data_IF_941166709469
#
_entry.id   IF_941166709469
#
_cell.length_a   1.000
_cell.length_b   1.000
_cell.length_c   1.000
_cell.angle_alpha   90.00
_cell.angle_beta   90.00
_cell.angle_gamma   90.00
#
_symmetry.space_group_name_H-M   'P 1'
#
loop_
_entity.id
_entity.type
_entity.pdbx_description
1 polymer ?
#
# COMPACT_ATOMS: atom_id res chain seq x y z
N UNK A 1 -22.33 -19.44 12.36
CA UNK A 1 -20.71 -18.94 12.00
C UNK A 1 -20.54 -17.63 11.50
N UNK A 2 -20.44 -16.65 12.14
CA UNK A 2 -20.91 -14.96 11.85
C UNK A 2 -19.07 -14.82 11.15
N UNK A 3 -18.80 -14.88 9.53
CA UNK A 3 -17.98 -14.23 9.38
C UNK A 3 -17.39 -12.55 9.88
N UNK A 4 -16.42 -12.57 10.97
CA UNK A 4 -16.80 -10.83 11.08
C UNK A 4 -15.51 -10.49 10.27
N UNK A 5 -15.54 -10.06 9.03
CA UNK A 5 -15.45 -8.67 8.01
C UNK A 5 -15.59 -7.58 8.79
N UNK A 6 -14.29 -7.00 8.94
CA UNK A 6 -14.74 -5.39 9.75
C UNK A 6 -15.23 -4.94 8.67
N UNK A 7 -16.45 -4.42 9.14
CA UNK A 7 -17.23 -3.58 8.70
C UNK A 7 -16.85 -2.45 7.69
N UNK A 8 -15.38 -1.92 7.70
CA UNK A 8 -14.88 -0.56 7.30
C UNK A 8 -13.34 -0.81 7.38
N UNK A 9 -12.95 -2.10 6.37
CA UNK A 9 -11.96 -2.18 5.52
C UNK A 9 -11.52 -1.17 4.76
N UNK A 10 -12.31 -0.89 3.69
CA UNK A 10 -12.13 0.09 2.72
C UNK A 10 -13.09 1.38 2.75
N UNK A 11 -12.90 2.27 3.56
CA UNK A 11 -13.67 2.99 4.28
C UNK A 11 -13.69 4.58 3.16
N UNK A 12 -12.82 4.00 2.36
CA UNK A 12 -12.47 5.58 0.98
C UNK A 12 -13.49 5.18 0.12
N UNK A 13 -13.89 3.75 -0.01
CA UNK A 13 -14.70 3.59 -1.01
C UNK A 13 -16.74 3.31 0.34
N UNK A 14 -16.38 2.89 0.86
CA UNK A 14 -17.71 2.14 1.80
C UNK A 14 -18.43 3.71 2.31
N UNK A 15 -17.78 4.69 2.37
CA UNK A 15 -17.79 6.20 3.50
C UNK A 15 -17.12 7.04 2.87
N UNK A 16 -17.33 7.71 1.50
CA UNK A 16 -16.12 8.04 0.43
C UNK A 16 -16.39 9.75 1.11
N UNK A 17 -17.74 10.34 2.09
CA UNK A 17 -17.62 11.47 2.48
C UNK A 17 -17.08 11.82 3.80
N UNK A 18 -16.57 10.63 4.46
CA UNK A 18 -16.32 10.86 5.65
C UNK A 18 -14.90 11.41 5.78
N UNK A 19 -13.91 12.03 7.29
CA UNK A 19 -12.82 12.93 7.13
C UNK A 19 -11.90 12.29 6.88
N UNK A 20 -12.33 10.91 7.07
CA UNK A 20 -10.89 9.77 7.10
C UNK A 20 -10.79 9.35 6.13
N UNK A 21 -11.48 9.33 4.65
CA UNK A 21 -11.74 9.05 3.13
C UNK A 21 -11.24 10.63 2.71
N UNK A 22 -11.16 11.52 3.16
CA UNK A 22 -10.61 12.68 2.86
C UNK A 22 -9.38 12.84 3.36
N UNK A 23 -8.65 12.24 4.17
CA UNK A 23 -7.05 12.05 4.63
C UNK A 23 -6.54 10.84 3.44
N UNK A 24 -6.95 10.05 3.40
CA UNK A 24 -6.44 9.60 1.95
C UNK A 24 -6.45 10.25 0.83
N UNK A 25 -7.28 11.01 0.87
CA UNK A 25 -7.67 12.07 -0.74
C UNK A 25 -6.29 13.03 -0.78
N UNK A 26 -6.34 12.97 0.63
CA UNK A 26 -5.17 14.41 0.77
C UNK A 26 -3.70 13.56 0.61
N UNK A 27 -3.68 12.68 0.72
CA UNK A 27 -2.64 11.39 0.75
C UNK A 27 -1.79 11.58 -0.32
N UNK A 28 -3.13 11.21 -1.04
CA UNK A 28 -2.96 11.05 -2.73
C UNK A 28 -2.22 12.05 -3.63
N UNK A 29 -3.19 13.63 -3.32
CA UNK A 29 -2.95 14.53 -3.51
C UNK A 29 -1.28 15.13 -3.13
N UNK A 30 -0.42 14.53 -2.01
CA UNK A 30 0.49 15.13 -1.78
C UNK A 30 1.71 14.46 -2.25
N UNK A 31 1.22 12.84 -2.37
CA UNK A 31 2.04 12.53 -3.50
C UNK A 31 2.17 12.50 -4.71
N UNK A 32 0.65 12.87 -6.01
CA UNK A 32 1.07 13.45 -7.06
C UNK A 32 1.84 14.97 -6.95
N UNK A 33 1.73 15.76 -6.30
CA UNK A 33 2.62 16.99 -5.88
C UNK A 33 4.35 16.78 -5.64
N UNK A 34 4.07 15.60 -5.31
CA UNK A 34 5.72 15.34 -4.68
C UNK A 34 6.93 14.92 -5.31
N UNK A 35 6.49 15.31 -6.93
CA UNK A 35 7.24 14.85 -7.75
C UNK A 35 7.08 15.61 -9.20
N UNK A 36 7.92 17.18 -9.28
CA UNK A 36 7.31 18.00 -10.33
C UNK A 36 8.19 17.56 -11.81
N UNK A 37 8.91 16.92 -11.39
CA UNK A 37 9.67 16.55 -12.23
C UNK A 37 9.78 14.64 -12.86
N UNK A 38 9.70 14.17 -11.91
CA UNK A 38 9.45 12.11 -12.06
C UNK A 38 8.40 11.56 -12.08
N UNK A 39 7.69 10.59 -12.80
CA UNK A 39 6.51 10.07 -13.02
C UNK A 39 6.77 8.80 -11.50
N UNK A 40 5.90 9.16 -10.55
CA UNK A 40 5.77 8.21 -9.88
C UNK A 40 5.07 7.35 -9.97
N UNK A 41 5.00 5.47 -10.35
CA UNK A 41 4.22 4.88 -11.14
C UNK A 41 4.49 3.31 -9.98
N UNK A 42 5.28 3.45 -9.36
CA UNK A 42 5.31 2.30 -8.33
C UNK A 42 5.92 2.60 -7.19
N UNK A 43 4.65 3.12 -6.19
CA UNK A 43 4.48 3.24 -4.86
C UNK A 43 4.37 2.17 -3.89
N UNK A 44 5.97 2.03 -2.99
CA UNK A 44 5.83 1.01 -2.17
C UNK A 44 5.69 1.68 -0.64
N UNK A 45 4.66 0.66 0.18
CA UNK A 45 4.11 1.01 1.12
C UNK A 45 4.14 0.23 2.59
N UNK A 46 5.58 0.74 3.12
CA UNK A 46 5.96 0.04 4.58
C UNK A 46 5.55 0.38 5.96
N UNK A 47 6.21 0.00 6.88
CA UNK A 47 5.63 0.22 7.93
C UNK A 47 7.05 0.15 9.28
N UNK A 48 7.05 0.54 10.24
CA UNK A 48 7.82 0.33 10.95
C UNK A 48 8.01 -1.08 11.66
N UNK A 49 7.29 -1.31 12.44
CA UNK A 49 6.60 -2.41 13.25
C UNK A 49 4.98 -2.87 12.44
N UNK A 50 4.83 -4.24 13.16
CA UNK A 50 3.63 -4.56 12.62
C UNK A 50 2.47 -4.37 13.34
N UNK A 51 1.29 -4.19 12.85
CA UNK A 51 -0.05 -3.51 13.24
C UNK A 51 -0.12 -2.00 13.25
N UNK A 52 0.77 -1.13 12.36
CA UNK A 52 0.61 -0.02 11.93
C UNK A 52 -0.71 0.31 11.20
N UNK A 53 -0.51 -0.05 10.50
CA UNK A 53 -1.93 -0.01 9.53
C UNK A 53 -1.84 0.16 8.49
N UNK A 54 -0.43 -0.61 7.77
CA UNK A 54 0.39 -0.59 6.23
C UNK A 54 -1.17 -1.17 5.85
N UNK A 55 -1.43 -1.68 5.28
CA UNK A 55 -2.17 -2.50 4.56
C UNK A 55 -3.62 -2.00 4.54
N UNK A 56 -4.46 -1.48 5.46
CA UNK A 56 -5.56 -0.40 5.25
C UNK A 56 -4.84 0.72 4.60
N UNK A 57 -3.79 1.38 5.04
CA UNK A 57 -3.47 2.34 4.39
C UNK A 57 -3.43 2.24 3.01
N UNK A 58 -2.95 1.48 2.59
CA UNK A 58 -2.33 0.65 1.14
C UNK A 58 -3.69 0.74 -0.03
N UNK A 59 -4.27 0.14 0.53
CA UNK A 59 -6.07 -0.28 -0.25
C UNK A 59 -6.52 1.17 -0.05
N UNK A 60 -6.67 1.35 0.93
CA UNK A 60 -7.66 3.10 1.24
C UNK A 60 -6.84 3.94 0.38
N UNK A 61 -5.81 4.24 -0.18
CA UNK A 61 -5.17 5.28 -0.88
C UNK A 61 -5.32 4.59 -2.38
N UNK A 62 -5.04 3.47 -2.34
CA UNK A 62 -4.77 2.92 -3.87
C UNK A 62 -6.17 3.02 -4.51
N UNK A 63 -7.76 3.35 -4.13
CA UNK A 63 -8.93 3.53 -3.64
C UNK A 63 -9.08 4.74 -4.08
N UNK A 64 -8.40 5.68 -3.14
CA UNK A 64 -7.93 7.41 -3.54
C UNK A 64 -7.83 7.35 -5.07
N UNK A 65 -6.73 6.75 -5.65
CA UNK A 65 -6.20 6.99 -6.94
C UNK A 65 -7.33 6.51 -7.59
N UNK A 66 -7.80 5.14 -7.66
CA UNK A 66 -8.47 4.57 -8.59
C UNK A 66 -10.37 6.28 -8.89
N UNK A 67 -10.60 6.56 -7.55
CA UNK A 67 -11.69 7.83 -8.00
C UNK A 67 -10.90 8.62 -8.67
N UNK A 68 -9.91 8.71 -8.53
CA UNK A 68 -9.19 10.22 -9.42
C UNK A 68 -9.26 9.59 -11.13
N UNK A 69 -9.91 8.56 -11.30
CA UNK A 69 -9.73 8.28 -12.85
C UNK A 69 -8.28 7.32 -12.76
N UNK A 70 -7.73 6.89 -11.96
CA UNK A 70 -5.94 6.51 -12.69
C UNK A 70 -6.71 5.02 -12.74
N UNK A 71 -5.93 4.51 -13.52
CA UNK A 71 -5.41 2.74 -13.50
C UNK A 71 -4.80 2.14 -12.38
N UNK A 72 -5.24 2.26 -11.35
CA UNK A 72 -4.32 1.38 -10.44
C UNK A 72 -4.25 -0.31 -10.19
N UNK A 73 -3.33 -0.52 -9.61
CA UNK A 73 -3.08 -2.00 -9.42
C UNK A 73 -2.11 -2.16 -8.04
N UNK A 74 -3.18 -2.29 -7.31
CA UNK A 74 -2.70 -3.21 -5.77
C UNK A 74 -1.70 -4.68 -5.76
N UNK A 75 -0.80 -4.65 -5.55
CA UNK A 75 0.00 -5.80 -5.20
C UNK A 75 0.20 -6.04 -3.77
N UNK A 76 -0.21 -7.11 -3.02
CA UNK A 76 0.38 -7.33 -1.78
C UNK A 76 1.86 -8.25 -1.60
N UNK A 77 2.34 -7.77 -1.56
CA UNK A 77 4.09 -8.05 -1.76
C UNK A 77 4.20 -8.42 -0.25
N UNK A 78 3.71 -8.58 0.86
CA UNK A 78 3.57 -9.23 1.79
C UNK A 78 3.58 -10.58 2.02
N UNK A 79 4.07 -11.41 1.22
CA UNK A 79 3.93 -12.36 1.16
C UNK A 79 3.94 -13.89 2.37
N UNK A 80 4.49 -12.95 3.77
CA UNK A 80 4.52 -13.24 4.83
C UNK A 80 3.40 -13.59 5.98
N UNK A 81 2.99 -12.38 5.79
CA UNK A 81 1.44 -11.98 6.54
C UNK A 81 0.72 -11.48 5.44
N UNK A 82 0.38 -12.10 4.26
CA UNK A 82 -1.07 -11.00 2.97
C UNK A 82 -2.19 -10.51 3.89
N UNK A 83 -2.33 -9.91 3.34
CA UNK A 83 -3.53 -9.05 4.53
C UNK A 83 -4.37 -8.96 3.06
N UNK A 84 -4.41 -8.23 2.06
CA UNK A 84 -5.13 -7.62 0.77
C UNK A 84 -6.43 -8.37 1.11
N UNK A 85 -6.31 -9.60 0.47
CA UNK A 85 -7.68 -10.95 0.36
C UNK A 85 -8.66 -10.64 1.09
N UNK A 86 -8.63 -10.53 2.59
CA UNK A 86 -9.53 -10.23 3.46
C UNK A 86 -10.02 -9.00 3.37
N UNK A 87 -9.35 -7.45 3.35
CA UNK A 87 -9.56 -6.50 2.97
C UNK A 87 -11.20 -6.37 1.89
N UNK A 88 -10.18 -7.19 1.26
CA UNK A 88 -11.05 -7.08 -0.29
C UNK A 88 -11.88 -8.41 -0.68
N UNK A 89 -12.54 -9.22 0.66
CA UNK A 89 -13.09 -10.42 0.30
C UNK A 89 -12.70 -11.60 -0.52
N UNK A 90 -11.41 -11.68 -1.22
CA UNK A 90 -11.68 -12.61 -2.30
C UNK A 90 -10.46 -13.76 -2.00
N UNK A 91 -9.85 -14.09 -2.34
CA UNK A 91 -9.13 -16.05 -2.41
C UNK A 91 -7.65 -15.46 -3.15
N UNK A 92 -6.90 -15.90 -1.73
CA UNK A 92 -5.59 -15.88 -2.10
C UNK A 92 -4.73 -16.84 -2.40
N UNK A 93 -5.20 -17.96 -3.13
CA UNK A 93 -4.85 -19.10 -3.78
C UNK A 93 -4.09 -19.55 -4.77
N UNK A 94 -4.42 -18.24 -5.50
CA UNK A 94 -3.38 -17.79 -6.75
C UNK A 94 -2.74 -15.71 -6.19
N UNK A 95 -1.96 -15.77 -6.59
CA UNK A 95 -1.15 -14.56 -6.40
C UNK A 95 -0.14 -14.52 -6.85
N UNK A 96 0.55 -13.23 -6.58
CA UNK A 96 2.27 -12.91 -6.95
C UNK A 96 3.01 -14.17 -7.03
N UNK A 97 2.89 -15.15 -5.62
CA UNK A 97 3.79 -16.48 -5.38
C UNK A 97 3.99 -17.11 -6.35
N UNK A 98 2.41 -17.70 -7.44
CA UNK A 98 2.24 -18.16 -7.81
C UNK A 98 2.46 -17.71 -9.07
N UNK A 99 2.34 -16.78 -9.53
CA UNK A 99 3.15 -15.99 -10.99
C UNK A 99 4.82 -16.11 -11.10
N UNK A 100 5.05 -15.88 -9.77
CA UNK A 100 6.62 -15.86 -10.07
C UNK A 100 6.97 -17.13 -10.22
N UNK A 101 7.04 -18.30 -9.40
CA UNK A 101 7.14 -19.78 -9.41
C UNK A 101 6.77 -20.13 -11.00
N UNK A 102 5.65 -19.93 -11.42
CA UNK A 102 4.94 -20.25 -13.23
C UNK A 102 5.08 -19.98 -13.91
N UNK A 103 6.34 -18.27 -14.37
CA UNK A 103 6.30 -17.67 -14.73
C UNK A 103 4.70 -17.54 -15.44
N UNK A 104 4.11 -16.73 -14.57
CA UNK A 104 2.72 -16.80 -15.12
C UNK A 104 2.40 -15.00 -15.31
N UNK A 105 1.95 -14.35 -16.59
CA UNK A 105 2.29 -13.16 -16.79
C UNK A 105 0.97 -12.36 -16.35
N UNK A 106 0.91 -11.41 -15.84
CA UNK A 106 0.55 -10.49 -14.84
C UNK A 106 -1.07 -10.33 -15.28
N UNK A 107 -1.41 -10.62 -16.31
CA UNK A 107 -3.12 -10.44 -16.55
C UNK A 107 -3.63 -11.87 -16.10
N UNK A 108 -2.82 -12.86 -15.90
CA UNK A 108 -3.69 -14.05 -15.46
C UNK A 108 -4.06 -13.82 -14.09
N UNK A 109 -3.26 -13.43 -13.48
CA UNK A 109 -3.33 -13.18 -11.59
C UNK A 109 -3.90 -11.97 -11.46
N UNK A 110 -4.15 -10.85 -12.27
CA UNK A 110 -4.74 -9.64 -11.75
C UNK A 110 -6.56 -10.13 -11.73
N UNK A 111 -6.97 -9.91 -10.47
CA UNK A 111 -8.23 -9.38 -10.33
C UNK A 111 -9.08 -8.33 -10.16
N UNK A 112 -9.93 -8.26 -10.93
CA UNK A 112 -11.18 -6.65 -10.43
C UNK A 112 -11.78 -6.58 -9.00
N UNK A 113 -11.62 -5.52 -8.52
CA UNK A 113 -11.73 -5.42 -7.46
C UNK A 113 -13.65 -4.81 -7.57
N UNK A 114 -14.32 -4.74 -6.94
CA UNK A 114 -15.43 -3.81 -6.28
C UNK A 114 -15.30 -2.18 -6.92
N UNK A 115 -13.96 -2.11 -6.80
CA UNK A 115 -13.98 -0.53 -7.10
C UNK A 115 -13.54 -0.18 -8.62
N UNK A 116 -14.18 0.73 -9.41
CA UNK A 116 -13.94 0.99 -10.31
C UNK A 116 -12.98 1.20 -10.62
N UNK A 117 -11.70 1.40 -11.40
CA UNK A 117 -10.16 1.06 -12.17
C UNK A 117 -9.33 1.09 -10.92
N UNK A 118 -9.55 0.17 -9.98
CA UNK A 118 -9.20 -0.57 -9.19
C UNK A 118 -8.64 -2.28 -9.70
N UNK A 119 -7.34 -2.15 -9.78
CA UNK A 119 -6.99 -4.34 -9.79
C UNK A 119 -6.08 -3.84 -8.70
N UNK A 120 -6.29 -5.98 -8.36
CA UNK A 120 -5.73 -6.48 -7.47
C UNK A 120 -4.79 -7.70 -7.66
N UNK A 121 -3.74 -7.69 -7.22
CA UNK A 121 -2.95 -9.13 -6.98
C UNK A 121 -2.57 -9.95 -5.86
N UNK A 122 -3.31 -10.59 -4.97
CA UNK A 122 -2.49 -10.87 -3.62
C UNK A 122 -1.17 -11.61 -3.89
N UNK A 123 -1.03 -12.00 -2.69
CA UNK A 123 0.38 -12.58 -2.50
C UNK A 123 0.17 -14.16 -2.95
N UNK A 124 -0.39 -14.68 -3.19
CA UNK A 124 -1.02 -16.56 -2.97
C UNK A 124 -0.43 -17.25 -1.77
N UNK A 125 -0.15 -18.15 -2.21
CA UNK A 125 0.53 -18.99 -0.64
C UNK A 125 1.97 -18.31 -0.39
N UNK A 126 2.01 -18.38 0.96
CA UNK A 126 3.58 -18.18 1.46
C UNK A 126 5.13 -19.51 0.68
N UNK A 127 5.72 -18.56 0.28
CA UNK A 127 6.98 -18.87 -0.41
C UNK A 127 7.93 -19.54 0.95
N UNK A 128 9.00 -20.57 0.57
CA UNK A 128 9.65 -20.88 1.40
C UNK A 128 10.53 -19.74 1.70
N UNK A 129 10.98 -19.11 0.62
CA UNK A 129 12.11 -17.88 0.53
C UNK A 129 11.04 -16.44 -0.06
N UNK A 130 10.59 -15.69 0.84
CA UNK A 130 10.15 -14.47 0.12
C UNK A 130 10.72 -13.54 -0.77
N UNK A 131 12.31 -13.68 -0.09
CA UNK A 131 12.94 -12.48 -0.06
C UNK A 131 13.56 -12.48 -1.43
N UNK A 132 13.92 -13.89 -1.58
CA UNK A 132 14.64 -14.50 -2.98
C UNK A 132 13.91 -14.10 -3.60
N UNK A 133 12.39 -14.88 -3.87
CA UNK A 133 11.31 -14.81 -4.80
C UNK A 133 11.28 -12.79 -5.52
N UNK A 134 10.84 -12.13 -4.00
CA UNK A 134 11.22 -10.74 -4.52
C UNK A 134 12.24 -10.11 -5.47
N UNK A 135 13.36 -10.72 -4.84
CA UNK A 135 14.68 -10.21 -5.73
C UNK A 135 14.32 -10.86 -7.13
N UNK A 136 13.77 -11.89 -7.51
CA UNK A 136 13.50 -12.67 -8.89
C UNK A 136 14.10 -11.63 -10.13
N UNK A 137 14.27 -12.34 -11.12
CA UNK A 137 13.97 -11.76 -12.33
C UNK A 137 12.43 -11.16 -12.91
N UNK A 138 11.71 -12.27 -12.52
CA UNK A 138 10.49 -12.78 -12.79
C UNK A 138 9.72 -11.22 -12.26
N UNK A 139 10.00 -11.09 -11.08
CA UNK A 139 9.44 -10.25 -10.24
C UNK A 139 9.87 -8.70 -10.70
N UNK A 140 10.66 -8.08 -12.04
CA UNK A 140 11.21 -7.13 -12.19
C UNK A 140 10.49 -7.07 -13.64
N UNK A 141 10.09 -7.85 -14.10
CA UNK A 141 9.40 -8.19 -15.47
C UNK A 141 8.07 -7.94 -14.77
N UNK A 142 7.35 -8.65 -14.16
CA UNK A 142 6.12 -8.30 -14.34
C UNK A 142 5.83 -6.97 -13.45
N UNK A 143 6.82 -6.02 -12.31
CA UNK A 143 6.39 -5.08 -12.61
C UNK A 143 6.62 -4.03 -13.93
N UNK A 144 7.46 -4.01 -14.54
CA UNK A 144 7.88 -3.80 -15.89
C UNK A 144 6.39 -4.21 -17.03
N UNK A 145 5.30 -5.06 -16.64
CA UNK A 145 4.11 -5.31 -17.29
C UNK A 145 3.12 -4.80 -16.65
N UNK A 146 3.35 -4.34 -15.29
CA UNK A 146 2.50 -3.52 -14.39
C UNK A 146 2.41 -2.39 -15.16
N UNK A 147 3.88 -1.63 -14.96
CA UNK A 147 4.19 -0.01 -15.54
C UNK A 147 3.85 0.07 -17.02
N UNK A 148 3.30 -0.84 -17.83
CA UNK A 148 2.98 -0.99 -19.25
C UNK A 148 0.85 -0.80 -19.29
N UNK A 149 0.76 -1.09 -18.15
CA UNK A 149 -0.72 -1.47 -17.95
C UNK A 149 -1.61 -0.35 -17.20
N UNK A 150 -0.74 0.29 -16.68
CA UNK A 150 -1.84 0.68 -15.01
C UNK A 150 -1.02 2.09 -14.57
N UNK A 151 -1.62 3.14 -14.50
CA UNK A 151 -1.02 4.45 -14.04
C UNK A 151 -0.62 4.73 -12.64
N UNK A 152 -0.65 3.86 -11.80
CA UNK A 152 -0.34 3.87 -10.44
C UNK A 152 -0.03 2.26 -9.71
N UNK A 153 0.66 1.74 -9.13
CA UNK A 153 1.26 0.82 -8.84
C UNK A 153 1.58 0.55 -7.12
N UNK A 154 1.01 0.51 -6.21
CA UNK A 154 0.86 -0.34 -5.20
C UNK A 154 1.68 -1.32 -4.78
N UNK A 155 2.29 -1.14 -3.75
CA UNK A 155 3.28 -2.15 -3.11
C UNK A 155 3.13 -2.31 -1.60
N UNK A 156 2.08 -2.81 -0.93
CA UNK A 156 2.01 -3.18 0.26
C UNK A 156 3.31 -4.46 0.86
N UNK A 157 3.98 -4.25 1.77
CA UNK A 157 5.26 -4.96 2.09
C UNK A 157 5.24 -4.95 3.66
N UNK A 158 5.86 -6.22 4.55
CA UNK A 158 5.84 -6.07 5.70
C UNK A 158 6.46 -4.69 5.89
N UNK A 159 6.60 -5.37 7.27
CA UNK A 159 7.60 -3.87 8.56
C UNK A 159 9.13 -4.11 8.06
N UNK A 160 9.71 -2.80 7.47
CA UNK A 160 10.99 -2.66 7.18
C UNK A 160 11.86 -3.25 8.07
N UNK A 161 11.71 -2.98 9.63
CA UNK A 161 12.88 -3.54 10.43
C UNK A 161 12.66 -4.72 10.80
N UNK A 162 11.84 -5.67 10.34
CA UNK A 162 11.66 -6.57 10.80
C UNK A 162 12.24 -7.86 9.78
N UNK A 163 12.08 -7.17 8.25
CA UNK A 163 12.67 -8.53 7.22
C UNK A 163 13.05 -7.56 6.25
N UNK A 164 14.51 -8.48 5.63
CA UNK A 164 14.74 -7.63 4.29
C UNK A 164 13.81 -7.23 3.26
N UNK A 165 12.57 -8.22 2.97
CA UNK A 165 12.03 -8.29 1.84
C UNK A 165 11.05 -6.72 1.66
N UNK A 166 11.21 -6.06 2.31
CA UNK A 166 11.20 -4.37 2.02
C UNK A 166 12.25 -3.74 1.74
N UNK A 167 13.61 -3.92 1.82
CA UNK A 167 14.25 -2.95 1.65
C UNK A 167 14.81 -3.60 -0.13
N UNK A 168 14.15 -4.81 -0.50
CA UNK A 168 14.39 -5.50 -1.64
C UNK A 168 13.01 -5.03 -2.68
N UNK A 169 12.06 -4.51 -2.31
CA UNK A 169 11.15 -3.91 -2.96
C UNK A 169 11.35 -2.69 -3.26
N UNK A 170 12.43 -1.42 -2.12
CA UNK A 170 12.01 -0.35 -2.42
C UNK A 170 13.15 -0.32 -2.97
N UNK A 171 14.22 -0.87 -3.38
CA UNK A 171 14.88 -0.17 -4.52
C UNK A 171 13.67 -0.66 -6.21
N UNK A 172 12.99 -1.56 -6.23
CA UNK A 172 12.19 -1.90 -7.67
C UNK A 172 11.22 -0.64 -7.31
N UNK A 173 11.07 0.33 -6.73
CA UNK A 173 9.95 1.54 -6.51
C UNK A 173 10.39 2.88 -6.74
N UNK A 174 9.71 3.66 -6.99
CA UNK A 174 10.03 5.25 -7.60
C UNK A 174 9.87 5.64 -6.46
N UNK A 175 9.23 5.31 -5.16
CA UNK A 175 8.61 6.49 -4.12
C UNK A 175 8.00 5.56 -3.10
N UNK A 176 8.69 5.06 -1.71
CA UNK A 176 8.13 4.96 -0.58
C UNK A 176 7.44 5.74 0.26
N UNK A 177 6.26 5.21 0.71
CA UNK A 177 5.37 6.13 2.08
C UNK A 177 5.74 5.05 2.95
N UNK A 178 6.08 5.30 4.63
CA UNK A 178 6.40 5.07 5.58
C UNK A 178 5.44 5.18 6.57
N UNK A 179 4.32 4.36 7.01
CA UNK A 179 3.03 4.28 7.80
C UNK A 179 4.12 3.94 9.22
N UNK A 180 3.09 5.44 10.35
CA UNK A 180 4.02 4.74 11.96
C UNK A 180 2.32 5.67 12.09
N UNK A 181 2.44 4.66 13.30
CA UNK A 181 1.63 4.48 14.30
C UNK A 181 1.50 5.59 15.45
N UNK A 182 0.35 6.69 15.61
CA UNK A 182 0.57 7.49 16.64
C UNK A 182 0.88 6.81 18.00
N UNK A 183 1.45 7.69 18.97
CA UNK A 183 1.56 6.61 20.23
C UNK A 183 2.11 5.64 20.85
N UNK A 184 2.34 5.18 19.51
CA UNK A 184 2.86 3.64 19.65
C UNK A 184 4.46 2.56 19.48
N UNK A 185 4.76 3.91 18.73
CA UNK A 185 6.26 3.60 17.94
C UNK A 185 7.50 4.89 18.70
N UNK A 186 8.43 4.53 19.12
CA UNK A 186 9.37 5.03 19.62
C UNK A 186 10.08 5.92 18.30
N UNK A 187 10.61 7.62 18.31
CA UNK A 187 11.28 8.08 17.30
C UNK A 187 12.34 7.15 17.48
N UNK A 188 13.51 6.58 17.80
CA UNK A 188 13.94 5.59 17.33
C UNK A 188 14.03 4.60 16.16
N UNK A 189 13.01 4.26 16.36
CA UNK A 189 12.38 2.89 15.30
C UNK A 189 11.68 3.36 14.40
N UNK A 190 11.39 4.24 14.31
CA UNK A 190 11.14 5.25 13.10
C UNK A 190 12.47 5.79 12.40
N UNK A 191 13.08 6.57 12.71
CA UNK A 191 14.40 6.68 12.54
C UNK A 191 15.60 4.87 12.02
N UNK A 192 15.07 4.27 12.65
CA UNK A 192 15.98 3.18 12.28
C UNK A 192 15.23 2.28 10.96
N UNK A 193 13.86 2.64 10.80
CA UNK A 193 13.15 2.27 9.32
C UNK A 193 13.30 3.29 8.49
N UNK A 194 13.93 4.62 8.53
CA UNK A 194 14.71 5.40 7.41
C UNK A 194 15.68 4.86 7.43
N UNK A 195 16.56 4.87 8.28
CA UNK A 195 18.15 4.73 7.88
C UNK A 195 18.17 3.22 6.92
N UNK A 196 17.49 2.26 7.28
CA UNK A 196 17.32 1.05 6.24
C UNK A 196 16.72 1.18 4.61
N UNK A 197 15.68 2.20 4.43
CA UNK A 197 15.73 3.27 3.25
C UNK A 197 16.59 3.92 2.72
N UNK A 198 17.25 4.47 3.32
CA UNK A 198 18.19 5.91 2.97
C UNK A 198 19.44 4.51 2.40
N UNK A 199 19.27 3.81 3.45
CA UNK A 199 20.67 2.13 2.73
C UNK A 199 20.32 1.69 1.64
N UNK A 200 19.53 1.43 1.37
CA UNK A 200 19.40 1.15 0.00
C UNK A 200 18.54 2.37 -1.22
N UNK A 201 19.05 3.76 -0.17
CA UNK A 201 18.66 4.41 -1.42
C UNK A 201 17.29 5.03 -1.75
N UNK A 202 16.37 4.33 -1.06
CA UNK A 202 15.26 4.49 -1.54
C UNK A 202 14.48 6.05 -1.37
N UNK A 203 13.55 6.49 -2.23
CA UNK A 203 12.84 7.83 -2.29
C UNK A 203 11.72 7.59 -1.15
N UNK A 204 12.09 8.41 -0.10
CA UNK A 204 11.28 8.13 0.83
C UNK A 204 10.54 9.27 0.25
N UNK A 205 9.10 9.50 0.34
CA UNK A 205 8.22 10.62 0.01
C UNK A 205 7.09 11.22 1.02
N UNK A 206 7.17 10.39 2.12
CA UNK A 206 7.22 10.90 3.26
C UNK A 206 6.36 9.94 4.44
N UNK A 207 5.79 10.62 5.54
CA UNK A 207 5.49 9.67 6.42
C UNK A 207 3.83 9.80 6.36
N UNK A 208 3.09 8.57 7.06
CA UNK A 208 1.62 8.74 7.10
C UNK A 208 1.56 8.46 8.51
N UNK A 209 1.38 9.21 9.49
CA UNK A 209 0.70 9.37 11.12
C UNK A 209 -0.41 8.43 10.95
N UNK A 210 -0.53 7.04 11.22
CA UNK A 210 -2.04 6.19 11.72
C UNK A 210 -2.66 6.44 12.72
N UNK A 211 -3.64 6.12 13.14
CA UNK A 211 -3.99 6.03 14.42
C UNK A 211 -4.45 7.26 15.19
N UNK A 212 -4.45 8.74 14.82
CA UNK A 212 -4.61 9.75 15.36
C UNK A 212 -5.47 9.90 16.09
N UNK A 213 -5.26 10.27 17.38
CA UNK A 213 -6.18 10.85 18.57
C UNK A 213 -7.35 11.85 18.16
N UNK A 214 -8.11 12.23 17.88
CA UNK A 214 -9.25 13.02 18.19
C UNK A 214 -8.87 14.24 18.56
N UNK A 215 -8.81 14.51 19.55
CA UNK A 215 -8.57 15.45 20.33
C UNK A 215 -7.06 16.13 20.00
N UNK A 216 -5.98 15.47 19.00
CA UNK A 216 -5.08 16.78 18.31
C UNK A 216 -5.23 16.63 16.95
N UNK A 217 -6.55 16.37 15.93
CA UNK A 217 -7.21 16.14 14.41
C UNK A 217 -8.52 17.13 14.54
N UNK A 218 -8.49 18.16 15.52
CA UNK A 218 -9.42 19.27 15.22
C UNK A 218 -8.96 20.48 14.65
N UNK A 219 -7.86 20.75 14.57
CA UNK A 219 -7.62 21.63 13.69
C UNK A 219 -7.33 21.60 11.98
N UNK A 220 -7.23 20.46 11.72
CA UNK A 220 -7.54 19.94 10.19
C UNK A 220 -9.19 19.70 10.44
N UNK A 221 -10.24 19.37 11.01
CA UNK A 221 -10.85 18.88 10.67
C UNK A 221 -12.11 19.86 10.83
N UNK A 222 -12.17 20.34 11.70
CA UNK A 222 -13.09 21.84 11.42
C UNK A 222 -13.00 22.56 10.06
N UNK A 223 -12.48 22.68 9.55
CA UNK A 223 -11.95 23.30 8.11
C UNK A 223 -12.88 22.76 6.74
N UNK A 224 -13.29 22.40 7.40
CA UNK A 224 -14.26 21.46 5.56
C UNK A 224 -15.83 20.96 6.65
N UNK A 225 -16.29 20.93 8.03
CA UNK A 225 -17.25 21.01 8.08
C UNK A 225 -18.43 21.82 8.36
N UNK A 226 -17.89 22.69 8.12
CA UNK A 226 -19.08 23.78 8.15
C UNK A 226 -19.56 24.86 6.79
N UNK A 227 -19.06 24.02 5.73
CA UNK A 227 -20.11 24.12 4.67
C UNK A 227 -20.58 23.05 3.61
N UNK A 228 -21.68 22.95 4.18
CA UNK A 228 -22.70 22.41 3.63
C UNK A 228 -23.66 21.65 4.38
N UNK A 229 -25.09 22.52 4.60
CA UNK A 229 -26.16 21.83 5.31
C UNK A 229 -26.32 22.33 6.59
#
# INVERSE_FOLDING_TARGET
>A
MLRLTPKWNLITHLNPKSPISESYRTLRTNIDHSTINQKLQIIMVTSSKPGEGKSTTCANMAVAFAQANKRVLLIDADLRKPTQHYLFGTSNRNGLTTALFNQKPLKDIVQHTAVDNLFIVHAGPTPPNPSELLSSPQMAELLDEARKSYDVIVLDTPPIVTVTDAQVVAVMSDGVVLIVQSGQVSKEHVLKAKSLLDHVKAKLLGVVLNNVNSSHADSYSYYYGDSEG
#
